data_IF_037668662497
#
_entry.id   IF_037668662497
#
_cell.length_a   1.000
_cell.length_b   1.000
_cell.length_c   1.000
_cell.angle_alpha   90.00
_cell.angle_beta   90.00
_cell.angle_gamma   90.00
#
_symmetry.space_group_name_H-M   'P 1'
#
loop_
_entity.id
_entity.type
_entity.pdbx_description
1 polymer ?
#
# COMPACT_ATOMS: atom_id res chain seq x y z
N UNK A 1 -13.31 -7.68 38.67
CA UNK A 1 -12.24 -6.79 37.59
C UNK A 1 -10.87 -7.89 37.78
N UNK A 2 -10.58 -8.53 38.14
CA UNK A 2 -8.96 -9.38 37.86
C UNK A 2 -9.13 -10.10 36.82
N UNK A 3 -10.08 -11.13 36.43
CA UNK A 3 -10.23 -11.71 35.13
C UNK A 3 -10.13 -10.83 34.00
N UNK A 4 -10.70 -9.54 34.07
CA UNK A 4 -11.10 -8.41 32.74
C UNK A 4 -9.56 -8.21 32.68
N UNK A 5 -8.63 -8.08 33.64
CA UNK A 5 -7.44 -7.62 33.43
C UNK A 5 -6.39 -8.57 32.60
N UNK A 6 -6.79 -9.58 33.56
CA UNK A 6 -5.92 -11.38 32.45
C UNK A 6 -6.38 -10.81 31.00
N UNK A 7 -7.81 -11.31 31.11
CA UNK A 7 -8.11 -11.30 29.26
C UNK A 7 -7.49 -10.27 28.15
N UNK A 8 -7.78 -9.16 28.65
CA UNK A 8 -6.74 -7.49 28.73
C UNK A 8 -5.69 -7.88 28.37
N UNK A 9 -4.58 -8.30 29.25
CA UNK A 9 -3.42 -8.68 29.09
C UNK A 9 -2.68 -9.90 28.02
N UNK A 10 -3.82 -10.96 28.03
CA UNK A 10 -3.39 -11.89 26.76
C UNK A 10 -3.40 -11.64 25.57
N UNK A 11 -4.89 -10.40 24.98
CA UNK A 11 -5.26 -9.77 24.31
C UNK A 11 -4.33 -9.19 23.64
N UNK A 12 -3.59 -7.96 24.81
CA UNK A 12 -2.59 -7.13 24.59
C UNK A 12 -1.18 -7.60 23.76
N UNK A 13 -0.85 -9.06 24.14
CA UNK A 13 0.30 -9.88 24.53
C UNK A 13 0.27 -10.37 22.78
N UNK A 14 -1.05 -10.81 22.52
CA UNK A 14 -1.48 -11.37 21.35
C UNK A 14 -1.25 -10.19 20.02
N UNK A 15 -1.40 -9.14 20.42
CA UNK A 15 -1.86 -7.90 19.36
C UNK A 15 -0.12 -7.69 18.98
N UNK A 16 0.64 -7.37 20.06
CA UNK A 16 1.98 -7.06 20.19
C UNK A 16 2.72 -7.99 19.72
N UNK A 17 2.60 -9.15 20.24
CA UNK A 17 3.35 -10.24 19.08
C UNK A 17 2.86 -10.32 17.40
N UNK A 18 1.76 -10.31 17.33
CA UNK A 18 1.42 -10.24 15.72
C UNK A 18 1.91 -8.53 15.13
N UNK A 19 2.16 -7.84 15.63
CA UNK A 19 2.83 -6.44 15.48
C UNK A 19 4.32 -6.60 15.07
N UNK A 20 4.78 -7.44 15.69
CA UNK A 20 6.24 -7.25 15.82
C UNK A 20 6.82 -8.54 14.72
N UNK A 21 5.98 -9.49 14.73
CA UNK A 21 5.91 -10.41 13.67
C UNK A 21 5.60 -9.62 12.13
N UNK A 22 4.68 -8.90 12.03
CA UNK A 22 4.37 -8.48 10.84
C UNK A 22 5.53 -7.11 10.24
N UNK A 23 6.12 -6.49 11.24
CA UNK A 23 7.10 -5.57 10.88
C UNK A 23 8.54 -6.15 10.78
N UNK A 24 9.06 -7.41 11.76
CA UNK A 24 9.37 -8.18 11.11
C UNK A 24 9.87 -8.79 9.45
N UNK A 25 8.52 -9.35 9.46
CA UNK A 25 8.41 -9.73 7.82
C UNK A 25 8.42 -8.26 6.86
N UNK A 26 8.19 -6.96 7.44
CA UNK A 26 8.30 -5.89 6.64
C UNK A 26 9.48 -5.64 5.93
N UNK A 27 10.48 -5.65 7.25
CA UNK A 27 11.93 -5.01 7.31
C UNK A 27 12.71 -6.42 6.33
N UNK A 28 12.07 -7.31 6.51
CA UNK A 28 12.82 -8.24 5.44
C UNK A 28 12.71 -8.08 4.03
N UNK A 29 11.58 -8.08 4.01
CA UNK A 29 10.66 -7.31 2.28
C UNK A 29 11.04 -5.74 1.77
N UNK A 30 10.97 -4.76 2.86
CA UNK A 30 11.03 -3.86 2.37
C UNK A 30 12.29 -3.11 1.35
N UNK A 31 13.64 -3.95 1.78
CA UNK A 31 14.54 -3.63 0.57
C UNK A 31 15.02 -4.34 -0.41
N UNK A 32 13.81 -4.97 -0.71
CA UNK A 32 13.95 -5.65 -2.39
C UNK A 32 12.72 -5.30 -3.26
N UNK A 33 11.36 -4.45 -2.10
CA UNK A 33 9.97 -3.83 -2.54
C UNK A 33 10.52 -2.58 -3.03
N UNK A 34 11.66 -2.13 -2.27
CA UNK A 34 12.48 -0.62 -2.48
C UNK A 34 12.58 -0.26 -3.63
N UNK A 35 13.22 -1.59 -4.16
CA UNK A 35 14.11 -1.23 -5.48
C UNK A 35 13.06 -1.00 -6.94
N UNK A 36 11.92 -1.50 -6.88
CA UNK A 36 10.70 -1.14 -7.59
C UNK A 36 9.93 0.37 -7.85
N UNK A 37 9.42 0.98 -8.75
CA UNK A 37 8.93 2.39 -8.75
C UNK A 37 7.64 2.47 -7.58
N UNK A 38 7.68 3.00 -7.07
CA UNK A 38 6.13 3.84 -6.28
C UNK A 38 6.02 4.41 -4.54
N UNK A 39 5.00 4.67 -4.02
CA UNK A 39 4.92 5.16 -2.71
C UNK A 39 5.65 4.48 -1.68
N UNK A 40 6.31 4.91 -0.77
CA UNK A 40 6.69 4.27 0.73
C UNK A 40 5.66 4.12 1.45
N UNK A 41 4.85 2.83 2.22
CA UNK A 41 4.32 2.06 2.55
C UNK A 41 5.00 2.12 4.27
N UNK A 42 4.23 2.46 4.97
CA UNK A 42 4.39 2.30 6.52
C UNK A 42 4.13 0.70 7.14
N UNK A 43 5.05 0.32 7.94
CA UNK A 43 5.82 -1.65 7.97
C UNK A 43 3.90 -1.81 8.19
N UNK A 44 2.75 -1.13 9.33
CA UNK A 44 1.26 -1.82 9.52
C UNK A 44 0.57 -0.98 8.66
N UNK A 45 0.26 0.15 8.18
CA UNK A 45 -0.31 0.77 7.33
C UNK A 45 -0.10 0.70 5.56
N UNK A 46 0.75 0.15 5.89
CA UNK A 46 1.42 0.67 4.17
C UNK A 46 0.64 1.97 3.68
N UNK A 47 0.09 2.14 2.15
CA UNK A 47 -0.29 3.18 1.49
C UNK A 47 -1.43 3.80 1.87
N UNK A 48 -2.30 2.95 2.97
CA UNK A 48 -4.00 2.96 2.63
C UNK A 48 -4.19 4.57 3.20
N UNK A 49 -3.14 4.96 4.81
CA UNK A 49 -3.94 6.65 4.09
C UNK A 49 -3.79 7.68 3.02
N UNK A 50 -3.07 7.23 2.49
CA UNK A 50 -2.98 7.95 0.91
C UNK A 50 -4.28 7.37 -0.24
N UNK A 51 -4.10 6.20 -0.56
CA UNK A 51 -5.04 5.45 -1.04
C UNK A 51 -6.19 4.94 -0.34
N UNK A 52 -6.75 5.53 0.47
CA UNK A 52 -8.18 5.35 0.80
C UNK A 52 -9.27 6.24 -0.32
N UNK A 53 -10.21 5.32 0.18
CA UNK A 53 -11.58 5.92 -1.27
C UNK A 53 -11.33 4.69 -2.56
N UNK A 54 -12.61 5.71 -3.01
CA UNK A 54 -12.99 4.88 -4.10
C UNK A 54 -11.89 4.22 -5.18
N UNK A 55 -11.92 2.81 -5.75
CA UNK A 55 -11.24 2.26 -6.88
C UNK A 55 -10.69 3.49 -7.80
N UNK A 56 -11.45 4.28 -8.57
CA UNK A 56 -11.24 4.99 -9.31
C UNK A 56 -10.07 5.84 -8.97
N UNK A 57 -10.54 6.95 -7.56
CA UNK A 57 -9.30 7.37 -7.04
C UNK A 57 -8.05 7.46 -6.60
N UNK A 58 -7.61 5.88 -6.41
CA UNK A 58 -6.84 4.96 -5.82
C UNK A 58 -6.28 4.95 -7.49
N UNK A 59 -6.62 4.47 -7.97
CA UNK A 59 -6.11 4.03 -9.52
C UNK A 59 -5.51 5.79 -9.94
N UNK A 60 -6.14 6.63 -10.19
CA UNK A 60 -6.01 8.06 -10.68
C UNK A 60 -4.88 8.47 -9.63
N UNK A 61 -4.63 8.37 -8.36
CA UNK A 61 -3.30 8.51 -7.88
C UNK A 61 -2.15 7.96 -8.39
N UNK A 62 -2.36 6.13 -8.18
CA UNK A 62 -1.58 5.51 -8.81
C UNK A 62 -0.90 5.63 -10.27
N UNK A 63 -1.37 6.35 -11.44
CA UNK A 63 -1.50 6.67 -12.61
C UNK A 63 -0.78 8.00 -12.76
N UNK A 64 -0.96 9.00 -11.92
CA UNK A 64 -0.18 10.74 -10.85
C UNK A 64 1.25 9.74 -11.18
N UNK A 65 1.06 9.02 -10.08
CA UNK A 65 2.67 8.48 -9.33
C UNK A 65 3.38 7.69 -10.49
N UNK A 66 3.16 7.09 -11.72
CA UNK A 66 3.56 6.33 -12.39
C UNK A 66 3.69 7.37 -13.54
N UNK A 67 3.34 8.59 -13.84
CA UNK A 67 3.72 9.56 -15.02
C UNK A 67 4.56 10.19 -14.27
N UNK A 68 4.60 10.99 -13.01
CA UNK A 68 5.57 11.56 -12.57
C UNK A 68 6.89 11.26 -12.14
N UNK A 69 7.04 9.52 -12.40
CA UNK A 69 8.76 8.94 -12.19
C UNK A 69 8.67 8.20 -13.38
N UNK A 70 8.50 8.90 -14.56
CA UNK A 70 8.38 7.69 -15.82
C UNK A 70 8.94 6.68 -15.94
N UNK A 71 7.81 6.06 -14.85
CA UNK A 71 7.45 4.71 -14.52
C UNK A 71 6.37 3.88 -15.37
N UNK A 72 5.98 3.89 -16.47
CA UNK A 72 4.38 3.58 -16.72
C UNK A 72 4.47 1.95 -17.05
N UNK A 73 5.25 1.29 -16.19
CA UNK A 73 4.81 -0.27 -16.58
C UNK A 73 4.76 -1.07 -15.73
N UNK A 74 5.34 -0.59 -14.34
CA UNK A 74 5.22 -1.44 -12.66
C UNK A 74 5.22 -0.27 -12.00
N UNK A 75 4.42 0.19 -10.80
CA UNK A 75 4.59 0.51 -9.89
C UNK A 75 4.27 -0.44 -8.70
N UNK A 76 4.91 0.03 -7.43
CA UNK A 76 4.47 -0.94 -6.23
C UNK A 76 3.60 -0.04 -5.44
N UNK A 77 2.84 -0.59 -4.40
CA UNK A 77 2.38 -0.12 -3.22
C UNK A 77 2.51 -1.11 -2.20
N UNK A 78 1.77 -0.68 -0.90
CA UNK A 78 1.87 -1.11 0.16
C UNK A 78 0.40 -1.25 0.80
N UNK A 79 0.08 -2.53 0.96
CA UNK A 79 -1.62 -3.04 1.67
C UNK A 79 -1.04 -3.28 2.71
N UNK A 80 -1.07 -2.63 4.16
CA UNK A 80 -0.60 -3.36 5.14
C UNK A 80 0.54 -3.61 5.08
N UNK A 81 1.48 -4.75 5.36
CA UNK A 81 2.77 -5.18 5.62
C UNK A 81 3.23 -6.32 3.97
N UNK A 82 1.75 -6.22 3.67
CA UNK A 82 1.86 -6.92 2.03
C UNK A 82 2.23 -6.02 1.02
N UNK A 83 3.84 -6.17 0.43
CA UNK A 83 3.23 -5.36 -0.87
C UNK A 83 2.68 -5.72 -2.40
N UNK A 84 2.19 -4.76 -2.69
CA UNK A 84 1.35 -5.12 -3.79
C UNK A 84 2.34 -4.73 -5.39
N UNK A 85 2.00 -4.93 -6.33
CA UNK A 85 3.22 -4.80 -7.77
C UNK A 85 1.54 -4.57 -8.57
N UNK A 86 1.33 -3.33 -8.83
CA UNK A 86 0.43 -3.21 -9.95
C UNK A 86 1.17 -3.00 -11.29
N UNK A 87 1.00 -3.96 -12.02
CA UNK A 87 1.43 -3.99 -13.74
C UNK A 87 -0.04 -3.35 -14.36
N UNK A 88 0.66 -1.78 -14.72
CA UNK A 88 -0.24 -0.93 -16.05
C UNK A 88 0.31 -2.01 -17.28
N UNK A 89 -0.29 -2.71 -17.82
CA UNK A 89 -0.17 -2.48 -19.59
C UNK A 89 -0.84 -1.61 -19.64
N UNK A 90 0.09 -0.54 -20.62
CA UNK A 90 -0.23 0.58 -21.35
C UNK A 90 -0.86 -0.05 -22.60
N UNK A 91 -2.03 -0.40 -22.70
CA UNK A 91 -3.06 0.10 -23.74
C UNK A 91 -2.71 1.07 -23.96
N UNK A 92 -2.09 0.96 -25.07
CA UNK A 92 -2.04 2.43 -25.91
C UNK A 92 -3.68 3.23 -26.28
N UNK A 93 -4.29 3.56 -25.00
CA UNK A 93 -5.86 4.15 -25.47
C UNK A 93 -5.17 5.23 -26.04
N UNK A 94 -5.63 5.31 -27.09
CA UNK A 94 -5.58 5.67 -28.72
C UNK A 94 -7.03 6.56 -28.26
N UNK A 95 -6.85 7.72 -27.80
CA UNK A 95 -7.98 8.90 -27.13
C UNK A 95 -8.64 8.73 -26.40
N UNK A 96 -8.44 9.00 -25.10
CA UNK A 96 -9.90 9.57 -23.51
C UNK A 96 -8.75 11.02 -23.44
N UNK A 97 -8.44 12.21 -24.27
CA UNK A 97 -7.90 13.51 -24.01
C UNK A 97 -9.03 14.15 -24.28
N UNK A 98 -10.26 14.47 -24.31
CA UNK A 98 -11.17 15.11 -24.44
C UNK A 98 -12.57 15.63 -23.76
N UNK A 99 -12.68 14.72 -22.71
CA UNK A 99 -13.83 14.98 -22.10
C UNK A 99 -14.38 15.24 -20.71
N UNK A 100 -13.35 15.69 -20.31
CA UNK A 100 -13.55 16.20 -18.59
C UNK A 100 -13.16 17.34 -18.11
N UNK A 101 -13.21 18.16 -19.52
CA UNK A 101 -12.92 20.13 -18.74
C UNK A 101 -14.00 20.58 -19.52
N UNK A 102 -15.91 20.34 -19.62
CA UNK A 102 -16.30 21.98 -19.42
C UNK A 102 -16.92 21.71 -17.92
#
# INVERSE_FOLDING_TARGET
MFIFNIIFSIFCFVVLRTVFLNIREWNRRRNIINRLPGPKGLPILGNYLEFRGDLKNVFKKMRIYALRNNHHKILRGWMMHFPIIYFFVLMKLRKFSQTQYI
#
